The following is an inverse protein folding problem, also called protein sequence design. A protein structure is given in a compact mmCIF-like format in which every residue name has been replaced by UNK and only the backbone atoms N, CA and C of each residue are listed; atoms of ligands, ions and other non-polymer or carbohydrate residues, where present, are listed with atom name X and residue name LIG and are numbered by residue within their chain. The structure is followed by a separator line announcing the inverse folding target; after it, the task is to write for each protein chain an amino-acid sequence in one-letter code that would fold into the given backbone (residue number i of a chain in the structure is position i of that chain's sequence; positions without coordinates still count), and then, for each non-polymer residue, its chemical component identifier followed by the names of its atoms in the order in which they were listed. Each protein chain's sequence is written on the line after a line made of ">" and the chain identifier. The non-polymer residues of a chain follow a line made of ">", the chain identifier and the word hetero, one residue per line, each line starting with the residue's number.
data_IF_811466232473
#
_entry.id   IF_811466232473
#
_cell.length_a   1.000
_cell.length_b   1.000
_cell.length_c   1.000
_cell.angle_alpha   90.00
_cell.angle_beta   90.00
_cell.angle_gamma   90.00
#
_symmetry.space_group_name_H-M   'P 1'
#
loop_
_entity.id
_entity.type
_entity.pdbx_description
1 polymer ?
#
# COMPACT_ATOMS: atom_id res chain seq x y z
N UNK A 1 12.35 -4.91 -6.15
CA UNK A 1 12.44 -3.39 -7.24
C UNK A 1 12.88 -2.61 -6.92
N UNK A 2 12.42 -1.80 -6.04
CA UNK A 2 12.77 -0.63 -5.55
C UNK A 2 13.84 -0.50 -5.10
N UNK A 3 14.59 -1.29 -4.38
CA UNK A 3 15.93 -1.18 -3.94
C UNK A 3 17.12 -1.03 -4.98
N UNK A 4 16.70 -1.74 -6.04
CA UNK A 4 17.91 -1.40 -7.23
C UNK A 4 17.64 -0.05 -7.72
N UNK A 5 16.44 0.45 -8.00
CA UNK A 5 16.07 1.79 -8.30
C UNK A 5 16.86 2.68 -7.26
N UNK A 6 16.16 2.73 -6.18
CA UNK A 6 17.35 3.21 -5.09
C UNK A 6 18.73 3.24 -5.20
N UNK A 7 19.46 2.04 -5.76
CA UNK A 7 20.82 2.23 -5.84
C UNK A 7 21.18 2.47 -7.13
N UNK A 8 20.68 2.53 -8.09
CA UNK A 8 21.10 2.72 -9.02
C UNK A 8 20.84 4.25 -9.47
N UNK A 9 19.66 4.99 -8.64
CA UNK A 9 19.25 6.81 -8.75
C UNK A 9 19.59 7.39 -7.91
N UNK A 10 19.80 7.18 -6.29
CA UNK A 10 19.95 7.59 -5.40
C UNK A 10 18.59 8.28 -4.70
N UNK A 11 19.22 9.93 -4.88
CA UNK A 11 18.26 11.07 -4.27
C UNK A 11 17.20 11.34 -5.53
N UNK A 12 17.70 11.04 -6.56
CA UNK A 12 16.92 11.10 -7.58
C UNK A 12 15.69 9.72 -8.20
N UNK A 13 15.89 9.47 -7.09
CA UNK A 13 14.06 8.29 -7.01
C UNK A 13 13.57 8.35 -5.69
N UNK A 14 12.32 8.60 -5.77
CA UNK A 14 11.14 9.02 -4.60
C UNK A 14 10.10 7.44 -4.41
N UNK A 15 10.36 7.34 -3.65
CA UNK A 15 9.39 6.13 -3.10
C UNK A 15 8.31 6.38 -2.41
N UNK A 16 7.19 6.11 -3.15
CA UNK A 16 6.32 6.75 -3.05
C UNK A 16 5.42 5.65 -2.65
N UNK A 17 4.34 5.11 -1.59
CA UNK A 17 3.80 4.17 -1.55
C UNK A 17 2.45 4.42 -0.83
N UNK A 18 1.05 3.58 -1.37
CA UNK A 18 -0.23 3.80 -1.41
C UNK A 18 -0.52 2.87 -0.34
N UNK A 19 -1.36 3.88 0.69
CA UNK A 19 -2.31 3.27 2.20
C UNK A 19 -3.26 3.42 1.72
N UNK A 20 -4.35 2.69 2.41
CA UNK A 20 -5.81 2.21 2.64
C UNK A 20 -6.28 1.73 3.55
N UNK A 21 -6.62 2.94 4.40
CA UNK A 21 -7.60 2.31 6.03
C UNK A 21 -8.64 1.10 5.84
N UNK A 22 -9.53 1.22 4.42
CA UNK A 22 -10.99 0.64 4.49
C UNK A 22 -11.10 0.12 2.90
N UNK A 23 -12.38 -0.50 2.66
CA UNK A 23 -12.40 -0.57 1.18
C UNK A 23 -12.30 -2.09 0.66
N UNK A 24 -11.72 -2.33 -0.37
CA UNK A 24 -11.24 -3.66 -1.25
C UNK A 24 -10.00 -3.39 -1.64
N UNK A 25 -9.27 -4.78 -1.79
CA UNK A 25 -8.33 -4.82 -2.94
C UNK A 25 -8.73 -6.52 -3.35
N UNK A 26 -7.99 -6.02 -4.80
CA UNK A 26 -7.63 -7.59 -5.77
C UNK A 26 -6.83 -8.19 -5.44
N UNK A 27 -7.31 -9.75 -4.71
CA UNK A 27 -6.89 -11.07 -4.76
C UNK A 27 -6.64 -11.92 -5.66
N UNK A 28 -5.40 -12.49 -6.36
CA UNK A 28 -5.12 -12.92 -7.00
C UNK A 28 -5.08 -14.61 -6.62
N UNK A 29 -5.61 -16.08 -6.77
CA UNK A 29 -6.23 -17.14 -6.41
C UNK A 29 -5.57 -17.95 -7.78
N UNK A 30 -5.37 -19.40 -7.81
CA UNK A 30 -5.03 -20.12 -8.51
C UNK A 30 -6.38 -20.39 -9.10
N UNK A 31 -6.56 -20.92 -10.24
CA UNK A 31 -8.17 -21.22 -10.92
C UNK A 31 -7.65 -21.99 -12.11
N UNK A 32 -7.61 -23.38 -11.69
CA UNK A 32 -7.22 -24.42 -12.84
C UNK A 32 -8.13 -24.17 -14.60
N UNK A 33 -9.54 -23.94 -14.01
CA UNK A 33 -10.50 -23.65 -15.02
C UNK A 33 -10.48 -22.25 -15.89
N UNK A 34 -10.00 -21.14 -15.11
CA UNK A 34 -9.94 -20.16 -15.88
C UNK A 34 -8.83 -19.82 -16.92
N UNK A 35 -8.80 -19.19 -18.15
CA UNK A 35 -8.16 -18.89 -19.14
C UNK A 35 -6.86 -18.67 -18.71
N UNK A 36 -6.41 -18.04 -17.91
CA UNK A 36 -5.13 -17.80 -17.12
C UNK A 36 -4.25 -18.45 -16.14
N UNK A 37 -5.06 -19.41 -16.06
CA UNK A 37 -5.25 -20.57 -14.90
C UNK A 37 -5.34 -19.95 -13.46
N UNK A 38 -5.97 -18.36 -13.36
CA UNK A 38 -6.22 -17.55 -11.99
C UNK A 38 -7.44 -16.83 -12.16
N UNK A 39 -7.94 -16.51 -10.96
CA UNK A 39 -9.30 -15.85 -10.92
C UNK A 39 -8.81 -14.34 -10.14
N UNK A 40 -9.75 -13.42 -10.33
CA UNK A 40 -9.54 -12.34 -9.46
C UNK A 40 -10.45 -12.21 -8.45
N UNK A 41 -10.27 -11.78 -6.72
CA UNK A 41 -11.16 -11.76 -5.72
C UNK A 41 -11.56 -10.43 -5.46
N UNK A 42 -12.80 -9.95 -5.48
CA UNK A 42 -12.72 -8.87 -4.69
C UNK A 42 -12.75 -9.15 -2.86
N UNK A 43 -11.70 -8.53 -2.25
CA UNK A 43 -12.01 -9.03 -1.06
C UNK A 43 -11.83 -7.74 0.46
N UNK A 44 -12.87 -7.49 0.76
CA UNK A 44 -12.82 -6.49 1.88
C UNK A 44 -11.45 -6.00 2.54
N UNK A 45 -10.86 -5.39 3.10
CA UNK A 45 -9.82 -4.66 4.12
C UNK A 45 -10.08 -5.17 5.16
N UNK A 46 -9.19 -5.93 5.77
CA UNK A 46 -9.77 -5.89 7.53
C UNK A 46 -9.10 -4.20 8.01
N UNK A 47 -9.40 -4.52 9.31
CA UNK A 47 -9.29 -3.19 9.55
C UNK A 47 -7.77 -3.22 10.16
N UNK A 48 -7.36 -1.75 10.08
CA UNK A 48 -5.93 -1.47 10.05
C UNK A 48 -5.18 -2.27 11.53
N UNK A 49 -4.08 -2.45 11.07
CA UNK A 49 -3.16 -3.48 12.30
C UNK A 49 -2.65 -2.29 13.16
N UNK A 50 -3.18 -2.47 14.69
CA UNK A 50 -2.02 -1.28 15.19
C UNK A 50 -0.59 -0.99 15.25
N UNK A 51 -0.17 -0.03 15.44
CA UNK A 51 1.37 0.39 14.41
C UNK A 51 1.94 0.33 13.09
N UNK A 52 0.42 -0.06 12.36
CA UNK A 52 1.08 -0.04 10.98
C UNK A 52 0.36 1.47 10.20
N UNK A 53 0.92 1.65 8.95
CA UNK A 53 0.95 3.35 8.34
C UNK A 53 -0.39 3.64 8.25
N UNK A 54 -1.36 2.48 7.64
CA UNK A 54 -3.15 2.29 7.68
C UNK A 54 -3.51 3.07 8.75
N UNK A 55 -2.87 2.13 10.49
CA UNK A 55 -3.84 2.80 11.34
C UNK A 55 -3.72 4.60 11.75
N UNK A 56 -2.13 4.79 11.48
CA UNK A 56 -1.89 6.19 11.80
C UNK A 56 -2.72 7.44 11.00
N UNK A 57 -2.66 6.94 9.50
CA UNK A 57 -3.21 7.78 9.11
C UNK A 57 -5.28 7.60 9.29
N UNK A 58 -5.81 6.19 9.57
CA UNK A 58 -7.24 6.35 10.09
C UNK A 58 -7.39 7.15 10.92
N UNK A 59 -6.40 6.92 12.48
CA UNK A 59 -6.16 7.46 13.59
C UNK A 59 -6.49 9.00 13.63
N UNK A 60 -5.83 9.78 12.74
CA UNK A 60 -5.32 11.15 12.25
C UNK A 60 -7.17 11.75 11.18
N UNK A 61 -7.65 10.89 11.21
CA UNK A 61 -9.03 11.52 10.74
C UNK A 61 -8.80 12.34 9.05
N UNK A 62 -7.65 12.57 8.90
CA UNK A 62 -7.76 13.48 7.49
C UNK A 62 -8.29 12.33 6.54
N UNK A 63 -8.96 13.06 5.20
CA UNK A 63 -9.24 12.69 4.19
C UNK A 63 -8.15 12.33 3.11
N UNK A 64 -8.28 12.37 2.06
CA UNK A 64 -7.34 11.85 1.20
C UNK A 64 -5.68 12.82 1.70
N UNK A 65 -4.64 12.51 1.82
CA UNK A 65 -3.49 12.95 2.32
C UNK A 65 -2.09 12.46 2.06
N UNK A 66 -1.13 13.04 1.83
CA UNK A 66 0.16 13.04 1.43
C UNK A 66 0.80 12.96 2.96
N UNK A 67 1.71 12.27 3.14
CA UNK A 67 2.62 12.67 4.02
C UNK A 67 4.25 12.09 3.68
N UNK A 68 5.44 13.28 4.42
CA UNK A 68 6.10 13.15 3.83
C UNK A 68 7.32 12.51 4.74
N UNK A 69 7.67 11.51 4.92
CA UNK A 69 8.25 10.58 5.35
C UNK A 69 10.19 11.01 5.59
N UNK A 70 10.58 11.63 5.19
CA UNK A 70 11.86 11.69 5.29
C UNK A 70 11.32 12.97 6.39
N UNK A 71 11.34 13.74 6.23
CA UNK A 71 10.63 14.81 7.67
C UNK A 71 10.77 14.29 9.13
N UNK A 72 10.21 13.19 9.10
CA UNK A 72 9.83 12.51 10.28
C UNK A 72 11.46 11.32 10.35
N UNK A 73 11.67 11.10 9.40
CA UNK A 73 13.37 10.20 9.64
C UNK A 73 14.39 11.35 10.08
N UNK A 74 14.38 12.68 9.32
CA UNK A 74 15.01 13.69 9.94
C UNK A 74 15.41 14.22 11.02
N UNK A 75 13.58 14.39 11.94
CA UNK A 75 13.27 14.35 13.29
C UNK A 75 13.55 13.37 14.02
N UNK A 76 14.07 12.34 13.39
CA UNK A 76 14.45 10.60 13.88
C UNK A 76 12.97 10.43 15.22
N UNK A 77 11.65 10.57 14.36
CA UNK A 77 10.37 10.05 15.11
C UNK A 77 10.66 8.48 15.17
N UNK A 78 9.98 7.93 16.30
CA UNK A 78 9.64 6.37 15.67
C UNK A 78 7.82 6.69 14.86
N UNK A 79 8.35 5.97 13.86
CA UNK A 79 7.20 5.86 12.93
C UNK A 79 6.65 4.65 13.09
N UNK A 80 5.66 4.33 12.04
CA UNK A 80 4.82 3.12 12.11
C UNK A 80 5.93 1.75 11.21
N UNK A 81 5.91 0.47 12.12
CA UNK A 81 6.32 -0.30 11.94
C UNK A 81 5.94 -1.69 10.77
N UNK A 82 4.57 -1.59 10.40
CA UNK A 82 4.09 -2.12 9.69
C UNK A 82 3.13 -1.50 8.59
N UNK A 83 3.14 -2.02 7.49
CA UNK A 83 2.05 -1.55 6.19
C UNK A 83 1.45 -3.15 5.79
N UNK A 84 0.04 -2.79 5.05
CA UNK A 84 -0.72 -3.64 4.44
C UNK A 84 0.22 -3.66 2.81
N UNK A 85 0.32 -4.90 2.67
CA UNK A 85 0.26 -4.94 0.84
C UNK A 85 -1.32 -6.48 0.95
N UNK A 86 -1.38 -5.61 -0.13
CA UNK A 86 -2.89 -6.04 -0.84
C UNK A 86 -3.81 -6.50 0.71
N UNK A 87 -3.95 -7.66 1.00
CA UNK A 87 -5.08 -8.20 2.05
C UNK A 87 -4.20 -8.92 3.13
N UNK A 88 -2.36 -8.61 3.24
CA UNK A 88 -1.38 -8.97 3.94
C UNK A 88 -1.08 -7.69 4.73
N UNK A 89 -0.61 -7.85 6.35
CA UNK A 89 0.23 -6.70 6.79
C UNK A 89 1.84 -7.05 6.51
N UNK A 90 2.60 -6.50 6.46
CA UNK A 90 3.92 -6.57 6.85
C UNK A 90 4.69 -6.06 7.98
N UNK A 91 5.63 -6.60 8.67
CA UNK A 91 6.12 -6.02 9.76
C UNK A 91 7.49 -5.51 9.00
N UNK A 92 7.66 -4.57 8.39
CA UNK A 92 8.70 -3.17 8.17
C UNK A 92 8.82 -2.16 8.55
N UNK A 93 9.94 -1.44 9.04
CA UNK A 93 10.34 0.11 9.10
C UNK A 93 9.57 1.04 8.29
N UNK A 94 8.97 1.32 8.51
CA UNK A 94 7.66 1.93 7.48
C UNK A 94 8.41 3.32 6.56
N UNK A 95 9.22 4.02 7.55
CA UNK A 95 9.94 5.50 7.57
C UNK A 95 11.44 5.11 7.20
N UNK A 96 11.88 3.45 6.79
CA UNK A 96 13.41 2.95 6.05
C UNK A 96 12.72 2.70 4.60
N UNK A 97 11.38 2.55 4.56
CA UNK A 97 11.40 2.00 3.06
C UNK A 97 10.41 3.22 1.88
N UNK A 98 9.88 4.00 2.63
CA UNK A 98 9.11 5.11 1.82
C UNK A 98 9.55 6.41 2.39
N UNK A 99 10.20 7.24 1.07
CA UNK A 99 10.04 8.78 1.35
C UNK A 99 8.44 8.99 1.70
N UNK A 100 7.69 8.72 0.95
CA UNK A 100 6.35 9.19 1.34
C UNK A 100 5.18 8.40 1.28
N UNK A 101 3.89 8.49 1.66
CA UNK A 101 2.88 7.45 1.99
C UNK A 101 1.53 9.15 1.43
N UNK A 102 1.08 8.10 -0.11
CA UNK A 102 -0.47 8.51 0.00
C UNK A 102 -1.64 7.74 0.57
N UNK A 103 -2.50 8.79 1.20
CA UNK A 103 -3.30 7.92 1.72
C UNK A 103 -4.39 7.69 1.07
N UNK A 104 -5.52 7.20 0.57
CA UNK A 104 -6.67 7.15 0.04
C UNK A 104 -7.50 6.39 1.31
N UNK A 105 -8.58 7.35 1.67
CA UNK A 105 -9.28 6.44 2.77
C UNK A 105 -10.17 5.60 2.61
N UNK A 106 -11.03 5.36 1.32
CA UNK A 106 -11.56 3.88 0.84
C UNK A 106 -11.07 3.39 -0.45
N UNK A 107 -10.42 2.43 -0.54
CA UNK A 107 -10.13 1.94 -1.75
C UNK A 107 -11.22 1.21 -2.36
N UNK A 108 -11.05 0.72 -4.19
CA UNK A 108 -12.13 -0.05 -4.62
C UNK A 108 -11.55 -0.33 -5.91
N UNK A 109 -11.69 -1.88 -6.12
CA UNK A 109 -11.62 -2.87 -7.31
C UNK A 109 -11.90 -2.40 -8.83
N UNK A 110 -10.94 -2.30 -9.63
CA UNK A 110 -11.35 -1.87 -11.00
C UNK A 110 -12.02 -3.06 -11.25
N UNK A 111 -13.42 -2.42 -12.32
CA UNK A 111 -13.82 -3.41 -12.58
C UNK A 111 -13.92 -3.73 -14.32
N UNK A 112 -13.30 -2.77 -14.89
CA UNK A 112 -12.96 -2.97 -16.14
C UNK A 112 -12.04 -3.42 -16.80
N UNK A 113 -10.82 -4.55 -16.65
CA UNK A 113 -9.65 -4.67 -17.16
C UNK A 113 -9.97 -6.08 -17.42
N UNK A 114 -11.76 -6.44 -17.41
CA UNK A 114 -12.23 -7.71 -17.69
C UNK A 114 -12.59 -7.36 -19.57
N UNK A 115 -12.94 -6.25 -19.99
CA UNK A 115 -13.51 -5.91 -21.10
C UNK A 115 -13.05 -5.36 -21.88
N UNK A 116 -11.62 -5.39 -22.31
CA UNK A 116 -11.23 -4.74 -23.25
C UNK A 116 -10.71 -6.01 -24.22
N UNK A 117 -11.31 -6.78 -24.09
CA UNK A 117 -10.62 -8.47 -24.86
C UNK A 117 -12.18 -9.64 -25.43
N UNK A 118 -13.11 -8.74 -25.40
CA UNK A 118 -14.29 -9.27 -25.65
C UNK A 118 -14.82 -9.09 -27.40
#
# INVERSE_FOLDING_TARGET
>A
MGQHLHHALGDAYFALGPASATGHTADVRRDEEAAFGFSIHDIPLEPPVPGSIEAAFADSGLGPAVADLRQARAEGLNGPDRVRMQHICLETPVLDVFDGILSVPVSTTTTDLAKERS
#
